data_IF_022125534434
#
_entry.id   IF_022125534434
#
_cell.length_a   1.000
_cell.length_b   1.000
_cell.length_c   1.000
_cell.angle_alpha   90.00
_cell.angle_beta   90.00
_cell.angle_gamma   90.00
#
_symmetry.space_group_name_H-M   'P 1'
#
loop_
_entity.id
_entity.type
_entity.pdbx_description
1 polymer ?
#
# COMPACT_ATOMS: atom_id res chain seq x y z
N UNK A 1 -29.96 -35.58 68.22
CA UNK A 1 -28.19 -35.53 67.93
C UNK A 1 -28.22 -35.62 66.10
N UNK A 2 -28.42 -34.07 65.87
CA UNK A 2 -28.68 -33.99 64.45
C UNK A 2 -27.26 -33.40 63.31
N UNK A 3 -27.44 -34.90 62.04
CA UNK A 3 -26.35 -35.43 61.51
C UNK A 3 -26.17 -34.29 60.52
N UNK A 4 -24.95 -33.46 60.63
CA UNK A 4 -24.77 -32.18 59.12
C UNK A 4 -24.00 -33.05 58.50
N UNK A 5 -24.87 -32.58 57.25
CA UNK A 5 -24.58 -32.48 55.60
C UNK A 5 -23.47 -31.74 55.18
N UNK A 6 -22.37 -32.43 54.90
CA UNK A 6 -21.28 -31.58 54.40
C UNK A 6 -21.17 -31.47 52.89
N UNK A 7 -22.17 -29.98 52.25
CA UNK A 7 -21.81 -30.44 50.61
C UNK A 7 -20.28 -29.92 50.38
N UNK A 8 -19.91 -30.20 49.58
CA UNK A 8 -18.64 -29.52 48.88
C UNK A 8 -19.03 -28.91 47.81
N UNK A 9 -19.25 -27.48 47.54
CA UNK A 9 -19.29 -26.95 46.70
C UNK A 9 -18.06 -26.69 45.71
N UNK A 10 -17.65 -27.30 44.35
CA UNK A 10 -16.53 -27.02 44.11
C UNK A 10 -16.97 -26.25 43.03
N UNK A 11 -16.57 -24.51 43.55
CA UNK A 11 -16.49 -23.66 42.86
C UNK A 11 -15.23 -23.79 41.62
N UNK A 12 -15.55 -23.96 40.24
CA UNK A 12 -14.91 -23.95 38.87
C UNK A 12 -14.73 -22.85 38.90
N UNK A 13 -13.92 -21.95 38.76
CA UNK A 13 -13.41 -20.86 38.45
C UNK A 13 -13.32 -21.32 37.00
N UNK A 14 -13.99 -21.06 36.01
CA UNK A 14 -13.82 -20.86 34.39
C UNK A 14 -12.50 -19.18 34.21
N UNK A 15 -11.52 -19.32 34.35
CA UNK A 15 -10.67 -18.59 34.09
C UNK A 15 -10.77 -18.20 32.28
N UNK A 16 -11.93 -17.30 31.60
CA UNK A 16 -12.32 -16.95 30.43
C UNK A 16 -10.69 -16.37 30.25
N UNK A 17 -9.95 -16.90 29.50
CA UNK A 17 -8.83 -16.27 28.90
C UNK A 17 -9.81 -15.40 27.67
N UNK A 18 -9.58 -14.12 28.19
CA UNK A 18 -10.11 -13.22 26.53
C UNK A 18 -8.86 -13.09 26.36
N UNK A 19 -8.30 -14.34 25.37
CA UNK A 19 -6.93 -13.64 24.39
C UNK A 19 -7.51 -12.23 23.41
N UNK A 20 -7.12 -11.37 24.71
CA UNK A 20 -6.74 -10.16 23.81
C UNK A 20 -6.06 -10.44 22.08
N UNK A 21 -6.97 -10.32 20.94
CA UNK A 21 -6.33 -10.01 20.21
C UNK A 21 -5.88 -8.94 19.82
N UNK A 22 -4.71 -8.37 20.19
CA UNK A 22 -4.35 -7.04 19.85
C UNK A 22 -3.54 -7.92 18.27
N UNK A 23 -4.36 -6.55 17.44
CA UNK A 23 -3.52 -6.44 16.24
C UNK A 23 -2.81 -5.95 16.25
N UNK A 24 -0.79 -6.14 15.96
CA UNK A 24 -0.02 -5.57 16.18
C UNK A 24 0.20 -4.71 15.08
N UNK A 25 -1.00 -3.18 15.21
CA UNK A 25 -0.78 -2.02 14.19
C UNK A 25 0.48 -1.39 15.18
N UNK A 26 1.29 -0.55 14.37
CA UNK A 26 2.15 0.42 14.45
C UNK A 26 2.13 1.48 13.38
N UNK A 27 2.60 2.65 13.92
CA UNK A 27 2.97 3.36 12.53
C UNK A 27 4.68 3.82 13.09
N UNK A 28 5.56 3.66 11.89
CA UNK A 28 6.63 4.25 12.31
C UNK A 28 7.39 4.78 11.04
N UNK A 29 8.96 4.85 10.70
CA UNK A 29 9.12 4.79 9.59
C UNK A 29 10.40 4.13 9.50
N UNK A 30 11.01 3.76 8.03
CA UNK A 30 11.84 2.90 8.09
C UNK A 30 13.00 3.69 6.95
N UNK A 31 14.40 3.18 7.66
CA UNK A 31 15.87 4.45 7.06
C UNK A 31 15.86 3.90 5.74
N UNK A 32 15.86 2.23 5.06
CA UNK A 32 15.98 1.30 3.86
C UNK A 32 15.16 2.56 2.65
N UNK A 33 13.82 2.72 3.22
CA UNK A 33 12.76 3.29 2.51
C UNK A 33 13.24 4.42 2.03
N UNK A 34 13.16 5.73 3.48
CA UNK A 34 13.97 6.87 3.71
C UNK A 34 15.44 7.54 2.56
N UNK A 35 16.22 6.11 2.62
CA UNK A 35 17.46 6.38 1.84
C UNK A 35 17.35 6.29 0.56
N UNK A 36 16.21 5.16 -0.10
CA UNK A 36 15.47 5.07 -1.20
C UNK A 36 15.55 6.26 -1.95
N UNK A 37 14.33 6.93 -1.17
CA UNK A 37 13.64 8.07 -1.73
C UNK A 37 14.80 9.57 -1.77
N UNK A 38 15.51 9.40 -0.80
CA UNK A 38 16.81 10.46 -0.90
C UNK A 38 17.60 9.94 -2.27
N UNK A 39 17.80 8.77 -2.86
CA UNK A 39 18.39 8.51 -3.74
C UNK A 39 17.94 8.69 -5.32
N UNK A 40 16.61 8.38 -4.91
CA UNK A 40 15.69 8.58 -5.79
C UNK A 40 15.66 10.59 -6.50
N UNK A 41 15.59 11.55 -5.22
CA UNK A 41 15.18 12.63 -5.51
C UNK A 41 17.04 13.19 -6.03
N UNK A 42 18.23 12.61 -5.56
CA UNK A 42 19.27 12.91 -6.33
C UNK A 42 19.31 12.08 -7.96
N UNK A 43 18.91 11.25 -8.08
CA UNK A 43 19.05 10.72 -9.92
C UNK A 43 17.78 11.89 -10.83
N UNK A 44 17.31 12.04 -10.15
CA UNK A 44 16.44 12.97 -11.12
C UNK A 44 16.56 13.50 -12.35
N UNK A 45 17.90 14.21 -12.31
CA UNK A 45 18.44 14.69 -13.73
C UNK A 45 19.04 14.02 -14.36
N UNK A 46 19.04 12.35 -14.10
CA UNK A 46 19.95 11.25 -14.65
C UNK A 46 19.01 10.08 -15.56
N UNK A 47 17.58 10.86 -15.07
CA UNK A 47 16.37 9.55 -15.69
C UNK A 47 16.45 9.58 -16.99
N UNK A 48 15.93 8.50 -17.96
CA UNK A 48 15.38 8.51 -19.05
C UNK A 48 13.92 8.53 -19.46
N UNK A 49 13.54 8.23 -18.31
CA UNK A 49 11.83 8.19 -17.92
C UNK A 49 11.51 9.22 -16.99
N UNK A 50 10.24 9.72 -16.79
CA UNK A 50 9.58 10.32 -15.94
C UNK A 50 11.03 11.55 -15.61
N UNK A 51 11.60 11.85 -16.03
CA UNK A 51 12.45 13.07 -15.91
C UNK A 51 11.91 14.53 -15.36
N UNK A 52 11.10 15.27 -16.40
CA UNK A 52 10.42 16.36 -15.84
C UNK A 52 9.47 16.21 -14.96
N UNK A 53 8.90 15.11 -14.35
CA UNK A 53 7.77 15.03 -13.61
C UNK A 53 8.58 15.17 -12.06
N UNK A 54 9.47 14.05 -12.15
CA UNK A 54 10.61 13.82 -11.08
C UNK A 54 10.89 15.72 -10.79
N UNK A 55 11.54 16.21 -11.75
CA UNK A 55 12.19 17.18 -11.47
C UNK A 55 10.82 18.22 -11.20
N UNK A 56 9.89 18.16 -11.47
CA UNK A 56 8.62 19.16 -11.06
C UNK A 56 7.86 19.03 -9.44
N UNK A 57 8.01 17.03 -8.83
CA UNK A 57 8.13 16.81 -7.49
C UNK A 57 8.96 17.47 -6.91
N UNK A 58 10.32 17.78 -7.23
CA UNK A 58 11.51 18.39 -6.15
C UNK A 58 11.01 19.74 -6.15
N UNK A 59 10.66 20.76 -7.29
CA UNK A 59 10.54 21.91 -7.09
C UNK A 59 9.09 21.86 -6.27
N UNK A 60 8.40 21.16 -6.67
CA UNK A 60 6.85 21.59 -5.88
C UNK A 60 7.07 21.62 -4.90
N UNK A 61 7.24 19.94 -4.12
CA UNK A 61 6.96 19.50 -2.76
C UNK A 61 8.52 20.14 -2.03
N UNK A 62 9.47 20.74 -2.40
CA UNK A 62 10.33 21.52 -1.62
C UNK A 62 9.96 23.00 -1.04
N UNK A 63 8.63 23.16 -1.40
CA UNK A 63 8.09 24.22 -1.06
C UNK A 63 7.53 24.29 0.16
N UNK A 64 6.95 22.91 0.52
CA UNK A 64 5.97 22.64 1.76
C UNK A 64 6.72 21.44 2.43
N UNK A 65 7.82 20.69 2.34
CA UNK A 65 7.96 19.60 2.59
C UNK A 65 9.09 19.59 2.84
N UNK A 66 9.01 20.45 4.61
CA UNK A 66 10.46 20.39 4.98
C UNK A 66 12.01 19.44 5.32
N UNK A 67 11.42 18.53 5.45
CA UNK A 67 12.19 16.77 5.21
C UNK A 67 13.02 16.67 3.69
N UNK A 68 12.09 16.95 2.26
CA UNK A 68 12.48 17.20 0.86
C UNK A 68 13.64 18.55 1.15
N UNK A 69 13.13 19.88 1.36
CA UNK A 69 13.79 21.17 1.82
C UNK A 69 15.35 20.75 2.11
N UNK A 70 15.26 20.23 3.41
CA UNK A 70 16.68 19.68 3.94
C UNK A 70 17.15 19.19 3.48
N UNK A 71 16.80 17.49 2.38
CA UNK A 71 17.51 17.11 1.94
C UNK A 71 18.34 17.44 0.70
N UNK A 72 17.55 18.29 0.03
CA UNK A 72 18.15 19.07 -1.14
C UNK A 72 19.11 19.64 -0.32
N UNK A 73 19.12 20.48 1.03
CA UNK A 73 20.16 21.23 1.15
C UNK A 73 21.01 20.48 1.23
N UNK A 74 21.04 19.54 2.45
CA UNK A 74 22.46 19.02 2.84
C UNK A 74 22.94 17.77 1.32
N UNK A 75 22.59 17.44 0.67
CA UNK A 75 23.01 16.06 -0.70
C UNK A 75 22.97 17.30 -1.85
N UNK A 76 22.63 18.45 -2.07
CA UNK A 76 22.71 18.90 -3.29
C UNK A 76 24.16 18.69 -3.83
N UNK A 77 25.05 18.05 -3.41
CA UNK A 77 26.30 18.11 -4.13
C UNK A 77 26.42 16.67 -4.54
N UNK A 78 25.52 15.77 -4.14
CA UNK A 78 25.31 14.31 -4.93
C UNK A 78 24.52 14.02 -5.53
N UNK A 79 24.30 15.51 -6.37
CA UNK A 79 22.67 14.92 -7.61
C UNK A 79 23.90 14.40 -9.27
N UNK A 80 25.64 14.27 -9.03
CA UNK A 80 25.96 13.74 -10.34
C UNK A 80 26.84 12.50 -9.59
N UNK A 81 26.51 12.27 -8.13
CA UNK A 81 27.08 10.77 -7.90
C UNK A 81 26.92 9.89 -8.46
N UNK A 82 28.05 8.53 -7.69
CA UNK A 82 27.67 7.07 -8.46
C UNK A 82 26.44 6.72 -8.21
N UNK A 83 25.52 7.16 -6.99
CA UNK A 83 24.20 6.82 -6.07
C UNK A 83 23.32 7.29 -7.49
N UNK A 84 22.87 8.57 -7.64
CA UNK A 84 22.37 9.10 -8.32
C UNK A 84 22.15 8.48 -9.48
N UNK A 85 23.29 7.96 -10.62
CA UNK A 85 23.39 7.32 -11.60
C UNK A 85 22.48 6.14 -11.98
N UNK A 86 23.09 5.06 -10.86
CA UNK A 86 22.71 3.81 -10.75
C UNK A 86 20.71 4.08 -10.54
N UNK A 87 21.09 4.85 -9.22
CA UNK A 87 19.47 4.65 -8.95
C UNK A 87 18.50 5.34 -10.29
N UNK A 88 18.66 6.05 -11.07
CA UNK A 88 18.31 6.73 -12.42
C UNK A 88 18.19 5.24 -13.30
N UNK A 89 19.65 4.51 -13.49
CA UNK A 89 19.58 3.92 -14.13
C UNK A 89 18.94 2.72 -14.07
N UNK A 90 18.78 2.07 -12.34
CA UNK A 90 18.01 0.93 -12.06
C UNK A 90 16.55 1.57 -12.47
N UNK A 91 15.54 2.47 -11.89
CA UNK A 91 14.24 2.96 -12.34
C UNK A 91 13.69 3.01 -13.72
N UNK A 92 14.63 3.21 -14.82
CA UNK A 92 14.62 3.45 -15.95
C UNK A 92 15.08 1.65 -16.53
N UNK A 93 15.97 0.89 -16.21
CA UNK A 93 15.63 0.06 -16.44
C UNK A 93 14.36 -1.04 -15.98
N UNK A 94 13.89 -0.93 -14.74
CA UNK A 94 12.88 -1.54 -14.36
C UNK A 94 11.46 -1.42 -14.87
N UNK A 95 11.28 0.05 -15.55
CA UNK A 95 9.97 0.30 -16.09
C UNK A 95 10.19 0.05 -18.13
N UNK A 96 11.66 0.35 -18.02
CA UNK A 96 11.60 -0.19 -19.68
C UNK A 96 11.49 -1.90 -19.96
N UNK A 97 12.13 -2.49 -19.62
CA UNK A 97 12.54 -3.91 -19.27
C UNK A 97 11.72 -4.72 -18.68
N UNK A 98 10.89 -4.24 -17.66
CA UNK A 98 9.95 -5.34 -16.70
C UNK A 98 9.09 -4.85 -16.62
N UNK A 99 8.66 -3.63 -16.78
CA UNK A 99 7.30 -2.64 -17.06
C UNK A 99 6.46 -2.27 -15.45
N UNK A 100 7.73 -1.66 -14.89
CA UNK A 100 7.54 -1.74 -13.30
C UNK A 100 8.00 -0.34 -13.14
N UNK A 101 7.46 0.24 -12.18
CA UNK A 101 7.74 1.53 -11.52
C UNK A 101 8.64 1.53 -9.96
N UNK A 102 9.01 2.38 -9.73
CA UNK A 102 9.67 2.30 -8.45
C UNK A 102 9.05 1.76 -7.26
N UNK A 103 7.62 1.52 -7.36
CA UNK A 103 7.05 1.09 -5.96
C UNK A 103 7.28 -0.21 -5.54
N UNK A 104 7.95 -0.98 -6.65
CA UNK A 104 8.49 -2.47 -6.63
C UNK A 104 9.71 -2.69 -5.85
N UNK A 105 10.49 -1.57 -4.99
CA UNK A 105 11.41 -1.28 -4.64
C UNK A 105 10.88 -1.56 -3.27
N UNK A 106 10.13 -0.93 -2.89
CA UNK A 106 9.73 -0.93 -1.05
C UNK A 106 9.52 -2.41 -0.63
N UNK A 107 9.07 -2.87 -1.62
CA UNK A 107 9.27 -5.13 -0.86
C UNK A 107 10.62 -5.09 -0.66
N UNK A 108 11.67 -5.23 -1.68
CA UNK A 108 13.03 -5.49 -1.33
C UNK A 108 13.64 -4.83 -0.21
N UNK A 109 13.61 -3.43 -0.19
CA UNK A 109 13.62 -2.72 1.16
C UNK A 109 13.33 -3.23 2.14
N UNK A 110 12.07 -3.92 2.41
CA UNK A 110 11.58 -4.24 3.74
C UNK A 110 12.38 -5.42 4.11
N UNK A 111 12.47 -6.35 2.69
CA UNK A 111 13.06 -7.92 3.40
C UNK A 111 14.67 -7.52 3.90
N UNK A 112 15.17 -6.45 3.08
CA UNK A 112 16.97 -6.13 3.66
C UNK A 112 16.59 -5.19 4.61
N UNK A 113 17.52 -6.18 6.10
CA UNK A 113 17.42 -5.33 7.43
C UNK A 113 17.96 -3.78 7.70
N UNK A 114 17.70 -3.48 8.29
CA UNK A 114 17.84 -1.81 8.29
C UNK A 114 19.13 -1.73 7.99
N UNK A 115 19.65 -0.50 7.36
CA UNK A 115 20.74 -0.51 7.19
C UNK A 115 21.51 0.49 8.37
N UNK A 116 22.81 0.76 8.54
CA UNK A 116 24.14 -0.16 7.54
C UNK A 116 24.05 -1.74 7.32
N UNK A 117 23.67 -2.79 7.67
CA UNK A 117 23.40 -4.18 7.58
C UNK A 117 23.42 -4.16 5.77
N UNK A 118 23.81 -5.17 6.06
CA UNK A 118 23.79 -6.21 4.46
C UNK A 118 23.14 -7.35 4.54
N UNK A 119 22.47 -8.12 5.41
CA UNK A 119 21.67 -9.09 5.82
C UNK A 119 20.29 -8.11 5.68
N UNK A 120 19.70 -9.87 4.75
CA UNK A 120 18.19 -10.31 4.84
C UNK A 120 17.17 -10.71 5.80
N UNK A 121 16.07 -10.39 6.34
CA UNK A 121 15.03 -10.73 7.18
C UNK A 121 15.06 -12.04 6.88
N UNK A 122 14.56 -12.74 5.17
CA UNK A 122 14.40 -13.66 4.75
C UNK A 122 14.90 -13.66 3.16
N UNK A 123 14.80 -14.67 2.66
CA UNK A 123 15.37 -14.89 1.23
C UNK A 123 14.28 -13.59 0.20
N UNK A 124 14.65 -12.85 -0.64
CA UNK A 124 14.02 -12.24 -1.47
C UNK A 124 14.17 -12.35 -2.97
N UNK A 125 12.81 -13.25 -3.50
CA UNK A 125 12.80 -12.79 -5.15
C UNK A 125 11.71 -11.80 -5.44
N UNK A 126 12.15 -11.05 -6.67
CA UNK A 126 11.13 -10.35 -7.36
C UNK A 126 10.55 -11.41 -8.02
N UNK A 127 9.08 -11.24 -8.07
CA UNK A 127 7.74 -11.67 -8.70
C UNK A 127 6.35 -10.94 -9.33
N UNK A 128 7.17 -11.27 -10.54
CA UNK A 128 5.84 -10.91 -11.31
C UNK A 128 5.11 -11.54 -12.10
N UNK A 129 3.85 -12.31 -12.44
CA UNK A 129 3.53 -13.13 -13.15
C UNK A 129 2.63 -12.91 -14.82
N UNK A 130 3.62 -11.63 -14.83
CA UNK A 130 3.81 -11.29 -16.40
C UNK A 130 4.79 -11.56 -17.13
N UNK A 131 6.00 -11.97 -16.19
CA UNK A 131 7.08 -12.00 -16.64
C UNK A 131 7.51 -13.45 -16.80
N UNK A 132 8.08 -13.47 -17.55
CA UNK A 132 9.08 -15.01 -17.71
C UNK A 132 10.16 -15.13 -16.26
N UNK A 133 10.50 -16.38 -16.34
CA UNK A 133 11.04 -16.72 -14.77
C UNK A 133 12.51 -16.37 -14.93
N UNK A 134 13.59 -16.30 -15.80
CA UNK A 134 14.42 -15.51 -16.09
C UNK A 134 14.46 -14.45 -16.12
N UNK A 135 13.57 -13.53 -16.38
CA UNK A 135 13.58 -11.91 -16.25
C UNK A 135 12.92 -11.40 -14.26
N UNK A 136 12.22 -12.73 -13.93
CA UNK A 136 12.20 -12.64 -12.33
C UNK A 136 13.75 -12.72 -11.93
N UNK A 137 14.18 -13.63 -12.45
CA UNK A 137 15.71 -13.81 -11.88
C UNK A 137 16.45 -12.96 -11.87
N UNK A 138 16.56 -12.20 -13.50
CA UNK A 138 17.37 -11.04 -13.56
C UNK A 138 17.38 -9.67 -12.41
N UNK A 139 15.69 -9.44 -12.38
CA UNK A 139 15.23 -8.83 -11.24
C UNK A 139 15.40 -8.56 -10.57
N UNK A 140 15.79 -9.77 -10.05
CA UNK A 140 16.09 -10.06 -8.39
C UNK A 140 17.74 -9.72 -8.04
N UNK A 141 18.44 -10.15 -9.20
CA UNK A 141 20.20 -9.70 -9.09
C UNK A 141 20.45 -8.69 -9.62
N UNK A 142 19.54 -7.63 -10.16
CA UNK A 142 19.50 -6.31 -10.16
C UNK A 142 19.27 -5.38 -9.25
N UNK A 143 18.22 -6.13 -8.43
CA UNK A 143 17.44 -5.60 -7.25
C UNK A 143 18.26 -5.53 -6.07
N UNK A 144 18.77 -6.79 -5.57
CA UNK A 144 20.21 -7.08 -4.64
C UNK A 144 21.26 -6.44 -4.95
N UNK A 145 22.02 -6.24 -6.48
CA UNK A 145 23.25 -5.51 -6.31
C UNK A 145 22.68 -4.55 -6.02
N UNK A 146 22.10 -3.56 -6.14
CA UNK A 146 21.40 -2.17 -6.03
C UNK A 146 21.29 -1.45 -4.84
N UNK A 147 20.65 -2.75 -3.90
CA UNK A 147 20.67 -2.59 -2.34
C UNK A 147 21.67 -2.19 -1.77
N UNK A 148 22.72 -3.15 -1.95
CA UNK A 148 24.23 -3.35 -1.69
C UNK A 148 24.99 -2.15 -1.66
N UNK A 149 24.94 -1.41 -2.94
CA UNK A 149 25.29 -0.18 -3.50
C UNK A 149 24.71 1.43 -2.42
N UNK A 150 23.26 1.10 -1.90
CA UNK A 150 22.33 2.05 -1.22
C UNK A 150 23.00 1.77 0.34
N UNK A 151 23.17 0.82 0.55
CA UNK A 151 23.31 0.16 1.80
C UNK A 151 25.17 1.30 2.30
N UNK A 152 25.89 0.85 0.83
CA UNK A 152 27.09 1.75 1.32
C UNK A 152 27.41 3.37 1.07
N UNK A 153 26.15 3.81 0.05
CA UNK A 153 25.25 5.33 0.38
C UNK A 153 25.40 5.75 1.77
N UNK A 154 24.38 5.09 2.56
CA UNK A 154 24.11 5.28 3.46
C UNK A 154 25.31 5.42 4.50
N UNK A 155 25.97 5.10 4.37
CA UNK A 155 26.94 5.22 5.42
C UNK A 155 28.26 5.65 4.65
N UNK A 156 28.30 5.57 3.57
CA UNK A 156 29.47 6.81 3.28
C UNK A 156 28.74 8.21 3.74
N UNK A 157 27.79 8.67 2.94
CA UNK A 157 27.37 10.32 3.62
C UNK A 157 26.94 10.13 4.80
N UNK A 158 26.82 9.18 5.86
CA UNK A 158 26.28 9.07 6.97
C UNK A 158 24.96 9.77 6.94
N UNK A 159 24.21 9.01 5.96
CA UNK A 159 22.48 9.20 6.24
C UNK A 159 21.84 9.28 7.61
N UNK A 160 22.33 8.46 8.57
CA UNK A 160 21.82 8.07 10.08
C UNK A 160 21.78 9.66 10.74
N UNK A 161 23.00 10.77 10.25
CA UNK A 161 23.33 11.87 11.11
C UNK A 161 21.47 12.95 10.09
N UNK A 162 21.26 12.16 8.81
CA UNK A 162 20.03 13.19 8.56
C UNK A 162 19.10 12.89 9.57
N UNK A 163 18.53 11.67 9.52
CA UNK A 163 17.64 10.94 10.30
C UNK A 163 17.58 11.60 12.02
N UNK A 164 18.79 11.82 12.34
CA UNK A 164 19.08 12.59 13.91
C UNK A 164 18.55 14.43 13.68
N UNK A 165 18.98 14.70 12.65
CA UNK A 165 18.86 16.13 12.50
C UNK A 165 17.51 16.33 12.39
N UNK A 166 16.76 15.55 11.57
CA UNK A 166 15.30 15.90 11.62
C UNK A 166 14.46 14.83 12.39
N UNK A 167 14.52 14.46 13.63
CA UNK A 167 14.28 13.63 15.09
C UNK A 167 12.48 13.79 14.71
N UNK A 168 12.29 15.28 14.85
CA UNK A 168 11.59 15.94 15.73
C UNK A 168 10.33 15.84 14.49
N UNK A 169 10.22 16.04 13.34
CA UNK A 169 9.88 15.75 12.67
C UNK A 169 9.32 14.62 11.66
N UNK A 170 10.16 13.46 12.07
CA UNK A 170 9.72 11.52 11.91
C UNK A 170 8.75 11.72 13.25
N UNK A 171 9.19 11.78 14.31
CA UNK A 171 8.58 11.79 15.58
C UNK A 171 6.97 12.36 15.64
N UNK A 172 6.65 13.76 15.08
CA UNK A 172 5.32 14.29 15.07
C UNK A 172 4.82 14.11 13.84
N UNK A 173 5.14 13.41 12.55
CA UNK A 173 4.53 12.55 11.49
C UNK A 173 3.60 11.48 11.86
N UNK A 174 4.34 11.11 12.71
CA UNK A 174 4.69 9.42 13.52
C UNK A 174 3.10 9.60 14.32
N UNK A 175 3.37 10.77 15.34
CA UNK A 175 2.08 10.88 16.40
C UNK A 175 0.81 11.48 15.55
N UNK A 176 1.01 12.51 14.29
CA UNK A 176 -0.26 13.22 13.45
C UNK A 176 -0.84 11.94 13.27
N UNK A 177 -0.07 10.64 12.38
CA UNK A 177 -0.98 9.73 11.59
C UNK A 177 -1.29 8.73 12.25
N UNK A 178 -0.77 8.60 14.02
CA UNK A 178 -1.31 7.39 14.82
C UNK A 178 -2.35 8.08 15.11
N UNK A 179 -2.59 9.39 15.27
CA UNK A 179 -3.70 10.34 15.73
C UNK A 179 -5.28 9.87 15.00
N UNK A 180 -4.99 9.79 13.66
CA UNK A 180 -5.56 9.41 12.64
C UNK A 180 -6.49 8.27 12.53
N UNK A 181 -5.99 7.24 12.71
CA UNK A 181 -6.02 5.45 12.85
C UNK A 181 -6.86 5.25 14.27
N UNK A 182 -8.32 4.95 13.87
CA UNK A 182 -9.08 4.14 15.22
C UNK A 182 -8.43 3.09 15.18
N UNK A 183 -8.43 2.73 16.77
CA UNK A 183 -8.19 1.25 17.60
C UNK A 183 -9.12 -0.16 16.99
N UNK A 184 -8.48 -0.80 16.41
CA UNK A 184 -9.60 -2.32 15.98
C UNK A 184 -9.58 -1.62 14.76
N UNK A 185 -9.37 -1.35 13.69
CA UNK A 185 -9.80 -1.06 11.81
C UNK A 185 -9.30 -1.88 11.51
N UNK A 186 -7.96 -2.80 12.05
CA UNK A 186 -7.18 -3.88 11.55
C UNK A 186 -8.12 -5.40 11.46
N UNK A 187 -8.73 -5.31 12.48
CA UNK A 187 -9.73 -6.23 13.39
C UNK A 187 -11.23 -6.55 12.01
N UNK A 188 -11.34 -4.90 11.73
CA UNK A 188 -12.06 -4.74 10.69
C UNK A 188 -12.25 -5.14 9.57
N UNK A 189 -11.17 -5.00 8.85
CA UNK A 189 -10.37 -5.80 7.85
C UNK A 189 -10.35 -7.25 7.67
N UNK A 190 -9.76 -7.81 8.41
CA UNK A 190 -10.09 -8.84 9.39
C UNK A 190 -11.48 -9.98 9.07
N UNK A 191 -11.99 -9.17 9.66
CA UNK A 191 -13.46 -9.97 10.39
C UNK A 191 -14.08 -9.79 8.46
N UNK A 192 -13.86 -9.13 7.70
CA UNK A 192 -14.33 -8.89 6.09
C UNK A 192 -13.66 -10.21 5.73
N UNK A 193 -12.07 -9.89 5.56
CA UNK A 193 -11.74 -10.87 4.90
C UNK A 193 -11.20 -11.91 5.37
N UNK A 194 -11.72 -12.43 6.26
CA UNK A 194 -11.34 -14.22 6.54
C UNK A 194 -10.42 -14.40 6.83
N UNK A 195 -9.04 -13.27 6.97
CA UNK A 195 -7.72 -14.03 7.04
C UNK A 195 -7.07 -12.67 7.84
N UNK A 196 -6.20 -12.87 8.17
CA UNK A 196 -5.19 -11.72 9.27
C UNK A 196 -3.77 -12.46 8.89
N UNK A 197 -2.97 -11.07 8.67
CA UNK A 197 -1.47 -10.72 9.20
C UNK A 197 -1.17 -10.66 10.33
N UNK A 198 0.24 -11.07 10.61
CA UNK A 198 1.23 -11.09 12.00
C UNK A 198 1.48 -9.90 12.49
N UNK A 199 2.01 -8.64 11.50
CA UNK A 199 1.85 -6.93 11.80
C UNK A 199 1.00 -6.46 10.87
N UNK A 200 0.71 -4.91 11.09
CA UNK A 200 0.26 -4.08 10.20
C UNK A 200 1.06 -2.27 10.20
N UNK A 201 2.21 -2.32 9.69
CA UNK A 201 2.97 -1.44 9.66
C UNK A 201 2.55 -0.16 8.76
N UNK A 202 1.80 0.88 9.09
CA UNK A 202 2.45 2.34 8.63
C UNK A 202 4.01 2.91 8.91
N UNK A 203 4.33 2.98 7.62
CA UNK A 203 5.55 3.42 7.61
C UNK A 203 5.52 5.05 7.04
N UNK A 204 5.74 6.34 7.81
CA UNK A 204 5.26 7.33 7.20
C UNK A 204 7.13 7.70 6.40
N UNK A 205 6.98 8.50 5.07
CA UNK A 205 7.87 8.47 4.25
C UNK A 205 7.92 10.15 3.67
N UNK A 206 8.35 11.12 4.52
CA UNK A 206 8.61 12.35 4.31
C UNK A 206 9.66 12.39 3.03
N UNK A 207 10.28 11.97 2.55
CA UNK A 207 11.40 11.65 1.73
C UNK A 207 10.53 11.10 0.18
N UNK A 208 9.20 10.61 0.57
CA UNK A 208 8.60 10.24 -0.46
C UNK A 208 7.72 11.44 -1.01
N UNK A 209 8.55 12.01 -1.91
CA UNK A 209 7.93 13.27 -2.85
C UNK A 209 6.03 12.65 -4.04
N UNK A 210 5.02 13.00 -3.20
CA UNK A 210 4.13 13.65 -4.21
C UNK A 210 3.68 14.96 -4.04
N UNK A 211 3.33 15.31 -5.03
CA UNK A 211 2.51 16.62 -5.01
C UNK A 211 1.15 16.87 -4.45
N UNK A 212 1.11 17.08 -3.37
CA UNK A 212 -0.06 17.26 -2.92
C UNK A 212 -1.63 18.39 -3.40
N UNK A 213 -1.96 17.71 -3.96
CA UNK A 213 -3.41 18.27 -4.73
C UNK A 213 -4.86 17.72 -3.81
N UNK A 214 -5.58 18.74 -3.23
CA UNK A 214 -6.94 18.28 -2.84
C UNK A 214 -6.56 17.76 -1.15
N UNK A 215 -5.16 17.63 -0.24
CA UNK A 215 -5.06 16.94 0.69
C UNK A 215 -4.91 14.95 0.14
N UNK A 216 -4.77 14.87 -0.93
CA UNK A 216 -4.40 13.68 -1.48
C UNK A 216 -2.48 13.53 -1.43
N UNK A 217 -2.60 12.13 -0.98
CA UNK A 217 -1.07 11.32 -0.99
C UNK A 217 -1.07 10.31 -1.99
N UNK A 218 0.40 9.72 -1.64
CA UNK A 218 0.58 8.48 -2.16
C UNK A 218 1.34 7.36 -1.22
N UNK A 219 0.10 6.00 -1.66
CA UNK A 219 0.33 5.10 -0.34
C UNK A 219 1.27 4.13 -1.56
N UNK A 220 2.51 2.64 -1.17
CA UNK A 220 2.64 1.91 -1.38
C UNK A 220 2.70 0.78 -0.24
N UNK A 221 1.35 -0.23 -0.89
CA UNK A 221 1.78 -1.49 -0.10
C UNK A 221 3.17 -2.51 -0.34
N UNK A 222 3.36 -2.98 0.73
CA UNK A 222 4.61 -4.19 0.77
C UNK A 222 4.30 -5.21 1.79
N UNK A 223 5.08 -6.14 1.16
CA UNK A 223 4.61 -7.29 2.04
C UNK A 223 5.71 -8.39 2.85
N UNK A 224 6.22 -8.72 3.81
CA UNK A 224 7.17 -9.20 4.25
C UNK A 224 6.68 -10.71 4.62
N UNK A 225 7.18 -11.98 3.95
CA UNK A 225 7.05 -13.22 4.82
C UNK A 225 8.26 -13.72 5.02
N UNK A 226 8.45 -13.67 6.30
CA UNK A 226 9.48 -13.83 7.93
C UNK A 226 10.01 -15.54 7.50
N UNK A 227 10.77 -15.79 7.91
CA UNK A 227 12.02 -17.12 8.34
C UNK A 227 10.69 -18.07 8.76
N UNK A 228 9.90 -17.70 9.20
CA UNK A 228 8.61 -18.53 10.21
C UNK A 228 7.54 -18.88 9.83
N UNK A 229 6.95 -18.23 8.25
CA UNK A 229 6.17 -18.46 7.43
C UNK A 229 5.22 -17.01 7.71
N UNK A 230 5.31 -16.69 9.14
CA UNK A 230 4.60 -15.43 8.90
C UNK A 230 4.68 -14.09 8.00
N UNK A 231 3.53 -13.10 7.84
CA UNK A 231 3.43 -12.43 7.24
C UNK A 231 3.42 -10.68 7.95
N UNK A 232 4.45 -10.07 7.33
CA UNK A 232 4.37 -8.77 7.71
C UNK A 232 3.76 -7.74 6.80
N UNK A 233 2.83 -6.90 7.00
CA UNK A 233 2.55 -6.51 5.79
C UNK A 233 1.90 -4.51 5.95
N UNK A 234 2.54 -3.75 5.25
CA UNK A 234 3.40 -2.34 5.34
C UNK A 234 2.71 -1.48 4.23
N UNK A 235 1.93 -0.07 4.76
CA UNK A 235 2.12 0.72 4.28
C UNK A 235 3.16 1.55 4.31
N UNK A 236 3.76 2.19 3.05
CA UNK A 236 4.53 3.43 3.41
C UNK A 236 3.76 4.37 2.65
N UNK A 237 3.45 5.74 3.29
CA UNK A 237 2.72 7.07 2.80
C UNK A 237 3.82 8.31 2.95
N UNK A 238 3.18 8.55 1.54
CA UNK A 238 3.89 10.14 1.84
C UNK A 238 2.92 11.17 2.42
N UNK A 239 3.98 12.65 2.60
CA UNK A 239 2.70 13.42 3.32
C UNK A 239 1.68 13.50 2.70
N UNK A 240 0.45 13.83 2.68
CA UNK A 240 -1.00 14.17 2.22
C UNK A 240 -1.86 15.54 2.47
N UNK A 241 -1.40 16.14 3.85
CA UNK A 241 -0.85 17.90 4.00
C UNK A 241 -0.28 18.89 3.71
N UNK A 242 -0.04 19.73 3.11
CA UNK A 242 1.26 20.56 3.24
C UNK A 242 1.63 20.97 4.78
N UNK A 243 2.77 21.46 5.02
CA UNK A 243 3.11 22.02 5.95
C UNK A 243 3.51 23.00 5.98
N UNK A 244 2.68 23.85 6.36
CA UNK A 244 2.71 25.60 6.10
C UNK A 244 2.95 26.50 7.42
N UNK A 245 3.05 25.74 8.55
CA UNK A 245 3.67 26.28 9.94
C UNK A 245 4.05 25.44 10.78
N UNK A 246 4.91 26.13 11.91
CA UNK A 246 5.07 25.12 13.12
C UNK A 246 4.51 24.21 13.74
N UNK A 247 4.93 22.76 13.89
CA UNK A 247 4.29 22.09 14.35
C UNK A 247 2.95 21.39 13.05
N UNK A 248 3.38 21.41 11.99
CA UNK A 248 2.63 20.31 11.20
C UNK A 248 3.78 19.49 10.33
N UNK A 249 3.44 18.30 10.37
CA UNK A 249 3.95 17.64 9.73
C UNK A 249 3.72 16.62 8.26
N UNK A 250 2.41 17.06 8.02
CA UNK A 250 1.80 16.87 6.71
C UNK A 250 0.85 15.52 6.74
N UNK A 251 0.50 14.88 7.92
CA UNK A 251 -0.47 13.73 7.79
C UNK A 251 -1.42 14.15 8.85
N UNK A 252 -1.62 15.01 9.28
CA UNK A 252 -2.93 15.52 9.92
C UNK A 252 -4.37 15.49 8.91
N UNK A 253 -4.79 14.07 8.35
CA UNK A 253 -6.00 14.59 7.67
C UNK A 253 -6.73 13.09 7.84
N UNK A 254 -7.90 12.71 8.97
CA UNK A 254 -8.12 11.62 8.99
C UNK A 254 -8.43 10.60 7.94
N UNK A 255 -9.38 11.38 7.28
CA UNK A 255 -10.56 10.83 6.11
C UNK A 255 -9.36 10.02 4.87
N UNK A 256 -8.05 10.56 4.69
CA UNK A 256 -6.86 10.45 3.90
C UNK A 256 -6.03 9.28 4.57
N UNK A 257 -5.81 9.45 5.64
CA UNK A 257 -5.18 8.25 6.85
C UNK A 257 -5.76 7.52 6.54
N UNK A 258 -7.19 6.68 7.16
CA UNK A 258 -7.98 5.96 7.02
C UNK A 258 -7.97 5.48 5.41
N UNK A 259 -8.41 5.91 4.32
CA UNK A 259 -8.71 5.85 3.37
C UNK A 259 -7.45 5.18 2.83
N UNK A 260 -6.31 5.44 2.87
CA UNK A 260 -5.07 5.15 2.55
C UNK A 260 -4.24 4.01 3.18
N UNK A 261 -4.86 3.80 4.63
CA UNK A 261 -4.10 2.75 5.41
C UNK A 261 -4.95 1.62 5.16
N UNK A 262 -6.50 1.40 5.02
CA UNK A 262 -7.39 0.67 4.44
C UNK A 262 -6.85 0.01 3.80
N UNK A 263 -6.64 0.70 2.23
CA UNK A 263 -6.42 0.36 0.80
C UNK A 263 -4.81 -0.32 0.63
N UNK A 264 -3.65 0.16 0.98
CA UNK A 264 -2.57 -0.09 0.87
C UNK A 264 -2.58 -1.75 1.53
N UNK A 265 -3.11 -1.78 2.83
CA UNK A 265 -3.33 -3.24 3.65
C UNK A 265 -4.31 -3.74 2.73
N UNK A 266 -5.28 -3.62 2.32
CA UNK A 266 -6.68 -4.23 1.30
C UNK A 266 -5.32 -5.30 0.09
N UNK A 267 -4.10 -4.86 -0.50
CA UNK A 267 -3.75 -4.78 -1.50
C UNK A 267 -3.15 -6.35 -1.03
N UNK A 268 -2.80 -6.33 0.12
CA UNK A 268 -1.90 -7.79 0.97
C UNK A 268 -3.15 -9.07 0.85
N UNK A 269 -4.15 -8.72 1.05
CA UNK A 269 -5.67 -9.04 0.91
C UNK A 269 -6.20 -10.16 -0.34
N UNK A 270 -6.00 -8.62 -1.33
CA UNK A 270 -6.81 -8.85 -3.18
C UNK A 270 -6.10 -9.67 -3.96
N UNK A 271 -4.52 -9.12 -3.91
CA UNK A 271 -3.45 -8.88 -5.58
C UNK A 271 -3.20 -10.57 -5.34
N UNK A 272 -3.43 -11.63 -4.70
CA UNK A 272 -2.74 -12.39 -4.59
C UNK A 272 -3.88 -13.63 -4.64
N UNK A 273 -5.03 -13.39 -4.39
CA UNK A 273 -6.34 -13.92 -4.63
C UNK A 273 -6.38 -13.43 -6.34
N UNK A 274 -6.58 -12.50 -6.71
CA UNK A 274 -6.47 -11.92 -8.35
C UNK A 274 -5.39 -12.62 -9.09
N UNK A 275 -4.55 -13.05 -8.26
CA UNK A 275 -2.99 -12.94 -9.40
C UNK A 275 -3.02 -14.73 -9.53
N UNK A 276 -3.57 -15.64 -9.01
CA UNK A 276 -3.69 -17.20 -8.45
C UNK A 276 -5.03 -17.62 -9.97
N UNK A 277 -5.85 -16.58 -10.49
CA UNK A 277 -7.22 -16.23 -11.04
C UNK A 277 -7.04 -15.52 -12.47
N UNK A 278 -5.92 -15.06 -12.62
CA UNK A 278 -5.89 -14.44 -13.78
C UNK A 278 -6.20 -15.29 -15.31
N UNK A 279 -5.92 -16.57 -14.98
CA UNK A 279 -6.74 -17.29 -16.43
C UNK A 279 -8.62 -17.31 -16.69
N UNK A 280 -8.96 -16.73 -15.19
CA UNK A 280 -10.74 -16.68 -15.34
C UNK A 280 -10.60 -15.37 -15.96
N UNK A 281 -10.36 -13.92 -16.29
CA UNK A 281 -10.23 -12.91 -16.26
C UNK A 281 -10.14 -12.83 -17.86
N UNK A 282 -10.24 -13.73 -19.11
CA UNK A 282 -9.96 -13.54 -20.09
C UNK A 282 -10.95 -12.82 -21.13
N UNK A 283 -12.54 -13.03 -21.04
CA UNK A 283 -13.85 -12.17 -21.33
C UNK A 283 -13.16 -10.70 -21.22
N UNK A 284 -12.94 -10.56 -19.72
CA UNK A 284 -13.01 -9.13 -19.00
C UNK A 284 -11.70 -8.70 -19.23
N UNK A 285 -10.77 -9.36 -19.71
CA UNK A 285 -9.17 -8.65 -21.10
C UNK A 285 -9.66 -7.93 -21.85
N UNK A 286 -10.74 -9.18 -22.97
CA UNK A 286 -11.05 -8.30 -24.25
C UNK A 286 -11.97 -7.07 -23.83
N UNK A 287 -12.70 -6.93 -23.30
CA UNK A 287 -13.74 -6.70 -22.88
C UNK A 287 -13.20 -5.04 -22.10
N UNK A 288 -12.19 -4.83 -21.49
CA UNK A 288 -11.12 -3.89 -21.10
C UNK A 288 -11.11 -3.18 -22.09
N UNK A 289 -10.23 -3.61 -23.20
CA UNK A 289 -9.19 -3.65 -24.27
C UNK A 289 -10.36 -2.74 -24.98
N UNK A 290 -11.84 -3.59 -25.45
CA UNK A 290 -12.87 -2.82 -26.24
C UNK A 290 -13.56 -1.83 -25.88
N UNK A 291 -13.48 -1.50 -24.68
CA UNK A 291 -15.04 -0.90 -23.88
C UNK A 291 -13.81 0.94 -23.88
N UNK A 292 -14.19 1.39 -23.33
CA UNK A 292 -13.94 2.79 -22.92
C UNK A 292 -13.41 3.40 -21.90
N UNK A 293 -13.44 1.70 -20.91
CA UNK A 293 -12.87 1.62 -18.99
C UNK A 293 -11.62 1.68 -19.39
N UNK A 294 -10.43 1.02 -20.22
CA UNK A 294 -9.07 1.32 -20.24
C UNK A 294 -8.77 2.61 -19.99
N UNK A 295 -9.15 3.85 -21.07
CA UNK A 295 -8.49 4.97 -21.18
C UNK A 295 -9.16 5.71 -20.04
N UNK A 296 -10.64 5.59 -19.69
CA UNK A 296 -10.88 6.46 -18.23
C UNK A 296 -10.04 6.01 -16.81
N UNK A 297 -9.66 4.59 -16.94
CA UNK A 297 -9.01 4.08 -15.84
C UNK A 297 -7.33 4.61 -15.95
N UNK A 298 -6.75 4.52 -16.64
CA UNK A 298 -5.43 5.27 -17.36
C UNK A 298 -5.46 6.66 -16.44
N UNK A 299 -6.81 7.33 -17.16
CA UNK A 299 -6.66 9.04 -16.77
C UNK A 299 -6.93 8.88 -15.37
N UNK A 300 -7.93 8.18 -14.63
CA UNK A 300 -8.13 8.28 -12.82
C UNK A 300 -6.91 7.77 -12.20
N UNK A 301 -5.86 7.09 -12.64
CA UNK A 301 -5.11 6.94 -11.90
C UNK A 301 -3.73 5.92 -12.24
N UNK A 302 -3.95 5.43 -13.57
CA UNK A 302 -2.95 4.82 -14.42
C UNK A 302 -3.03 3.50 -14.17
N UNK A 303 -4.39 3.24 -14.35
CA UNK A 303 -4.89 1.78 -13.74
C UNK A 303 -4.55 1.39 -15.55
N UNK A 304 -3.68 0.88 -16.73
CA UNK A 304 -3.42 0.42 -17.89
C UNK A 304 -3.72 -1.33 -18.23
N UNK A 305 -3.81 -1.73 -17.19
CA UNK A 305 -3.98 -3.13 -17.25
C UNK A 305 -5.02 -3.77 -16.39
N UNK A 306 -5.86 -4.78 -16.94
CA UNK A 306 -7.19 -5.30 -16.77
C UNK A 306 -7.14 -5.74 -15.57
N UNK A 307 -6.01 -6.80 -15.12
CA UNK A 307 -5.88 -7.14 -13.51
C UNK A 307 -5.57 -6.32 -12.68
N UNK A 308 -4.88 -5.20 -12.69
CA UNK A 308 -4.69 -4.03 -11.77
C UNK A 308 -5.96 -3.44 -11.98
N UNK A 309 -7.17 -3.00 -12.68
CA UNK A 309 -8.17 -2.55 -12.83
C UNK A 309 -8.95 -3.19 -11.34
N UNK A 310 -9.20 -4.72 -12.05
CA UNK A 310 -9.64 -5.96 -11.23
C UNK A 310 -9.76 -5.78 -9.20
N UNK A 311 -8.08 -5.83 -9.77
CA UNK A 311 -7.47 -5.55 -8.29
C UNK A 311 -8.05 -4.20 -7.32
N UNK A 312 -7.85 -3.38 -8.12
CA UNK A 312 -7.95 -1.62 -7.32
C UNK A 312 -9.44 -1.84 -6.77
N UNK A 313 -10.85 -2.50 -8.34
CA UNK A 313 -11.58 -2.76 -7.51
C UNK A 313 -12.53 -3.47 -6.61
N UNK A 314 -11.68 -4.67 -6.10
CA UNK A 314 -11.74 -5.23 -5.00
C UNK A 314 -11.27 -4.54 -3.46
N UNK A 315 -9.99 -3.93 -3.85
CA UNK A 315 -9.70 -2.84 -2.88
C UNK A 315 -10.47 -2.20 -2.39
N UNK A 316 -11.41 -1.30 -3.10
CA UNK A 316 -12.02 -0.60 -2.58
C UNK A 316 -13.13 -1.27 -2.40
N UNK A 317 -13.65 -2.38 -2.90
CA UNK A 317 -14.94 -3.00 -2.12
C UNK A 317 -14.45 -3.10 -0.76
N UNK A 318 -13.40 -3.44 0.19
CA UNK A 318 -13.02 -3.58 1.12
C UNK A 318 -12.83 -2.52 1.90
N UNK A 319 -12.66 -0.91 1.19
CA UNK A 319 -12.37 -0.30 1.82
C UNK A 319 -14.39 0.04 2.52
N UNK A 320 -15.02 0.29 1.54
CA UNK A 320 -16.65 0.66 1.93
C UNK A 320 -16.87 -0.93 2.80
N UNK A 321 -16.42 -1.99 2.98
CA UNK A 321 -17.11 -2.83 3.76
C UNK A 321 -16.30 -2.53 5.39
N UNK A 322 -15.02 -2.38 5.17
CA UNK A 322 -14.30 -2.23 6.64
C UNK A 322 -15.05 -0.93 7.13
N UNK A 323 -15.35 0.25 6.62
CA UNK A 323 -16.12 1.46 7.17
C UNK A 323 -17.46 0.85 7.40
N UNK A 324 -18.08 0.25 6.94
CA UNK A 324 -19.74 -0.55 7.29
C UNK A 324 -19.22 -1.60 8.12
N UNK A 325 -18.50 -2.30 8.80
CA UNK A 325 -18.62 -3.22 9.92
C UNK A 325 -17.83 -2.27 10.82
N UNK A 326 -16.84 -1.10 10.50
CA UNK A 326 -16.56 0.37 11.68
C UNK A 326 -18.05 0.52 12.29
N UNK A 327 -18.88 0.39 11.38
CA UNK A 327 -20.61 1.54 11.70
C UNK A 327 -19.89 2.69 11.72
N UNK A 328 -18.81 2.83 10.80
CA UNK A 328 -18.68 4.49 9.62
C UNK A 328 -19.95 4.95 8.83
N UNK A 329 -20.59 5.06 8.85
CA UNK A 329 -21.77 4.97 7.78
C UNK A 329 -21.38 6.62 6.83
N UNK A 330 -20.85 7.04 7.51
CA UNK A 330 -20.54 8.38 6.86
C UNK A 330 -19.17 8.16 5.94
N UNK A 331 -18.43 7.75 6.28
CA UNK A 331 -17.07 7.62 5.46
C UNK A 331 -17.86 6.41 4.51
N UNK A 332 -18.17 5.27 4.78
CA UNK A 332 -18.30 4.30 3.86
C UNK A 332 -19.35 5.02 2.56
N UNK A 333 -20.08 6.00 2.70
CA UNK A 333 -20.92 6.68 1.41
C UNK A 333 -19.97 7.53 0.92
N UNK A 334 -19.24 8.53 1.47
CA UNK A 334 -18.02 9.11 1.02
C UNK A 334 -16.95 8.30 0.06
N UNK A 335 -16.57 7.18 0.46
CA UNK A 335 -16.02 6.13 -0.07
C UNK A 335 -16.26 5.92 -1.69
N UNK A 336 -17.56 5.43 -1.33
CA UNK A 336 -18.57 4.90 -2.27
C UNK A 336 -18.45 5.96 -3.46
N UNK A 337 -18.70 7.25 -2.94
CA UNK A 337 -19.26 8.39 -3.99
C UNK A 337 -17.75 8.52 -4.43
N UNK A 338 -16.59 8.73 -4.04
CA UNK A 338 -15.40 9.10 -4.28
C UNK A 338 -14.86 7.86 -5.61
N UNK A 339 -14.70 6.63 -5.01
CA UNK A 339 -14.61 5.98 -5.99
C UNK A 339 -15.77 5.82 -7.34
N UNK A 340 -17.21 5.78 -7.49
CA UNK A 340 -17.74 6.21 -8.40
C UNK A 340 -17.18 7.32 -9.45
N UNK A 341 -17.23 8.19 -8.94
CA UNK A 341 -16.65 9.44 -9.48
C UNK A 341 -15.44 9.46 -10.25
N UNK A 342 -14.65 8.27 -9.66
CA UNK A 342 -13.45 8.12 -10.14
C UNK A 342 -13.43 6.16 -11.21
N UNK A 343 -14.26 6.41 -12.08
CA UNK A 343 -15.04 5.60 -12.56
C UNK A 343 -14.40 3.66 -12.80
N UNK A 344 -14.62 3.61 -11.13
CA UNK A 344 -15.07 2.24 -10.23
C UNK A 344 -16.23 2.03 -10.12
N UNK A 345 -16.75 1.90 -11.87
CA UNK A 345 -18.10 1.43 -11.97
C UNK A 345 -18.85 0.23 -12.03
N UNK A 346 -18.27 -0.98 -11.36
CA UNK A 346 -18.50 -2.43 -11.27
C UNK A 346 -18.77 -2.33 -9.74
N UNK A 347 -18.41 -1.65 -8.61
CA UNK A 347 -18.83 -1.62 -7.18
C UNK A 347 -20.43 -1.86 -7.12
N UNK A 348 -21.10 -0.95 -7.25
CA UNK A 348 -22.44 -1.52 -6.90
C UNK A 348 -23.27 -2.83 -7.27
N UNK A 349 -22.20 -3.58 -8.64
CA UNK A 349 -23.02 -4.96 -8.77
C UNK A 349 -21.98 -6.56 -7.64
N UNK A 350 -21.02 -5.66 -7.82
CA UNK A 350 -19.87 -6.26 -6.45
C UNK A 350 -20.04 -6.19 -5.30
N UNK A 351 -21.10 -4.84 -4.62
CA UNK A 351 -21.67 -4.50 -3.58
C UNK A 351 -22.79 -6.09 -3.06
N UNK A 352 -24.03 -5.91 -4.46
CA UNK A 352 -24.89 -6.97 -4.37
C UNK A 352 -24.21 -8.21 -4.58
N UNK A 353 -23.51 -8.30 -5.35
CA UNK A 353 -22.75 -9.94 -5.15
C UNK A 353 -22.31 -10.32 -3.64
N UNK A 354 -21.63 -9.54 -2.65
CA UNK A 354 -20.84 -9.54 -1.69
C UNK A 354 -21.79 -10.14 -0.85
N UNK A 355 -23.05 -9.69 -0.78
CA UNK A 355 -24.56 -9.83 -0.04
C UNK A 355 -24.35 -11.54 -0.05
N UNK A 356 -24.25 -12.58 -0.64
CA UNK A 356 -23.95 -13.67 -0.64
C UNK A 356 -22.80 -14.10 0.18
N UNK A 357 -21.60 -13.49 -0.15
CA UNK A 357 -20.28 -13.99 1.14
C UNK A 357 -20.86 -14.12 2.23
N UNK A 358 -21.49 -12.70 2.70
CA UNK A 358 -21.86 -12.63 3.92
C UNK A 358 -22.80 -13.42 4.59
N UNK A 359 -23.43 -13.80 3.93
CA UNK A 359 -24.75 -14.75 4.22
C UNK A 359 -23.79 -16.08 4.20
N UNK A 360 -23.34 -16.34 3.51
CA UNK A 360 -22.53 -17.99 3.80
C UNK A 360 -21.21 -18.03 3.85
N UNK A 361 -21.38 -17.49 5.04
CA UNK A 361 -19.02 -17.32 5.50
C UNK A 361 -19.40 -18.90 6.31
N UNK A 362 -20.08 -20.05 6.31
CA UNK A 362 -19.67 -21.35 6.61
C UNK A 362 -18.54 -21.74 5.09
N UNK A 363 -19.40 -21.18 4.24
CA UNK A 363 -18.75 -22.13 3.11
C UNK A 363 -17.88 -21.32 2.69
N UNK A 364 -17.57 -19.78 2.42
CA UNK A 364 -16.74 -19.04 2.01
C UNK A 364 -16.20 -18.53 3.28
N UNK A 365 -15.25 -18.82 3.68
CA UNK A 365 -14.32 -18.87 5.33
C UNK A 365 -13.31 -17.33 5.00
N UNK A 366 -12.57 -17.84 4.26
CA UNK A 366 -12.10 -16.23 3.47
C UNK A 366 -12.85 -15.16 2.11
N UNK A 367 -12.16 -14.10 1.94
CA UNK A 367 -12.26 -13.14 0.90
C UNK A 367 -11.93 -14.20 -0.49
N UNK A 368 -11.05 -14.81 -0.65
CA UNK A 368 -10.19 -15.54 -1.41
C UNK A 368 -10.86 -16.66 -1.95
N UNK A 369 -11.98 -17.95 -0.98
CA UNK A 369 -12.92 -18.46 -0.91
C UNK A 369 -13.97 -18.18 -2.30
N UNK A 370 -14.41 -16.31 -2.01
CA UNK A 370 -15.26 -16.03 -2.73
C UNK A 370 -15.04 -15.21 -4.33
N UNK A 371 -13.56 -15.13 -3.95
CA UNK A 371 -12.59 -13.76 -5.32
C UNK A 371 -13.70 -14.71 -6.78
N UNK A 372 -13.65 -16.18 -6.85
CA UNK A 372 -14.14 -16.62 -8.16
C UNK A 372 -15.74 -15.69 -8.79
N UNK A 373 -16.21 -15.70 -7.54
CA UNK A 373 -17.29 -15.42 -7.66
C UNK A 373 -17.69 -13.85 -7.80
N UNK A 374 -16.45 -13.03 -7.07
CA UNK A 374 -16.42 -11.68 -7.48
C UNK A 374 -16.28 -11.35 -8.86
N UNK A 375 -15.45 -12.40 -9.41
CA UNK A 375 -14.62 -12.25 -10.91
C UNK A 375 -15.70 -12.25 -11.90
N UNK A 376 -16.47 -13.41 -11.71
CA UNK A 376 -17.70 -13.64 -12.50
C UNK A 376 -18.61 -12.21 -13.14
N UNK A 377 -18.51 -11.10 -12.07
CA UNK A 377 -19.42 -9.54 -12.12
C UNK A 377 -18.71 -9.08 -13.61
N UNK A 378 -16.92 -8.98 -13.46
CA UNK A 378 -16.17 -8.56 -14.63
C UNK A 378 -16.67 -9.53 -15.45
N UNK A 379 -16.37 -11.14 -15.68
CA UNK A 379 -16.80 -11.37 -16.73
C UNK A 379 -17.77 -11.29 -17.67
N UNK A 380 -19.22 -11.78 -17.01
CA UNK A 380 -20.83 -11.29 -17.57
C UNK A 380 -20.75 -10.36 -17.85
N UNK A 381 -20.01 -9.16 -17.65
CA UNK A 381 -20.57 -7.67 -18.52
C UNK A 381 -20.39 -7.75 -19.70
N UNK A 382 -20.82 -6.34 -20.58
CA UNK A 382 -20.68 -6.17 -21.43
C UNK A 382 -20.06 -4.72 -22.00
N UNK A 383 -19.52 -4.69 -23.35
CA UNK A 383 -19.00 -3.15 -23.64
C UNK A 383 -20.37 -2.51 -23.58
N UNK A 384 -21.43 -2.73 -23.82
CA UNK A 384 -22.50 -1.84 -24.01
C UNK A 384 -22.67 -1.02 -22.29
N UNK A 385 -22.93 -2.00 -21.34
CA UNK A 385 -22.94 -1.72 -20.18
C UNK A 385 -21.80 -0.94 -19.37
N UNK A 386 -20.38 -1.38 -19.25
CA UNK A 386 -19.68 -0.45 -19.00
C UNK A 386 -19.43 0.80 -20.06
N UNK A 387 -19.49 1.49 -21.26
CA UNK A 387 -19.88 1.92 -21.37
C UNK A 387 -21.28 3.45 -21.42
N UNK A 388 -21.91 2.67 -20.94
CA UNK A 388 -23.42 2.83 -20.60
C UNK A 388 -22.91 4.11 -18.91
N UNK A 389 -22.36 3.35 -18.39
CA UNK A 389 -21.69 3.70 -17.18
C UNK A 389 -20.67 4.70 -16.87
N UNK A 390 -19.74 4.70 -17.91
CA UNK A 390 -18.98 5.63 -17.93
C UNK A 390 -19.13 7.09 -18.59
N UNK A 391 -20.58 7.36 -19.12
CA UNK A 391 -20.49 8.33 -19.40
C UNK A 391 -21.06 9.25 -18.36
N UNK A 392 -20.46 10.82 -18.72
CA UNK A 392 -20.59 11.66 -17.72
C UNK A 392 -21.76 11.58 -16.96
N UNK A 393 -21.35 11.97 -15.66
CA UNK A 393 -21.93 12.11 -14.21
C UNK A 393 -21.83 13.94 -14.83
N UNK A 394 -22.73 14.18 -15.52
CA UNK A 394 -22.98 15.64 -15.85
C UNK A 394 -22.67 16.69 -14.58
N UNK A 395 -21.15 17.39 -14.97
CA UNK A 395 -21.13 18.47 -13.99
C UNK A 395 -21.61 19.30 -13.03
#
# INVERSE_FOLDING_TARGET
MKKILVVFVSLSFTLGFSQKNTSEFSVGYNKNIETYFLAEILSAEHRRNNRDFELYKIKECSVYQPVVRNALQKYDRLKNSAIAVSTAKLNDILMEKYGSGNDILMKPLMYHKEFPSVEWVSEYHFENNNLTKEQNREATDLIKNYLTELSKFYTQENIEQFFKDNKDFYSGGIEEYSKQIPAGFTHAMEQFYGEKFHTYTVLISPMMMWPIEDNEGRGIAAEVVLKSGKKDIYEIASPFVRVEKPGQFGYDNQFQARFLSVHEFGHSFVNKEVDKRKDQLIQFKDLFEKSKLKEAMIKTGGYGDYQTCVVEHLVRLGEMETAKIQKDAERAEKLKEYHLKNNFIFLPQLEEKLTEYKSNRKKYKTFGDFVPQLLDVFENSSVEFINSKLTPIKK
#
